data_IF_094804598198
#
_entry.id   IF_094804598198
#
_cell.length_a   1.000
_cell.length_b   1.000
_cell.length_c   1.000
_cell.angle_alpha   90.00
_cell.angle_beta   90.00
_cell.angle_gamma   90.00
#
_symmetry.space_group_name_H-M   'P 1'
#
loop_
_entity.id
_entity.type
_entity.pdbx_description
1 polymer ?
#
# COMPACT_ATOMS: atom_id res chain seq x y z
N UNK A 1 2.63 3.82 13.25
CA UNK A 1 2.83 4.62 11.78
C UNK A 1 1.57 4.91 11.15
N UNK A 2 0.74 4.11 10.73
CA UNK A 2 -0.35 4.13 9.77
C UNK A 2 -1.26 5.66 10.30
N UNK A 3 -1.58 5.02 12.14
CA UNK A 3 -2.22 5.96 12.59
C UNK A 3 -1.74 7.40 12.88
N UNK A 4 -0.10 7.28 13.07
CA UNK A 4 0.33 8.47 13.00
C UNK A 4 0.47 9.53 12.11
N UNK A 5 0.23 9.05 10.91
CA UNK A 5 0.20 9.22 9.33
C UNK A 5 -1.29 10.41 9.32
N UNK A 6 -1.88 9.08 9.74
CA UNK A 6 -3.11 9.68 9.64
C UNK A 6 -3.90 10.97 10.83
N UNK A 7 -3.57 11.02 11.58
CA UNK A 7 -3.60 12.11 12.70
C UNK A 7 -2.73 13.40 12.65
N UNK A 8 -1.26 12.85 11.86
CA UNK A 8 -0.33 14.56 11.09
C UNK A 8 -1.39 14.44 10.14
N UNK A 9 -2.03 14.02 9.22
CA UNK A 9 -2.60 14.20 8.09
C UNK A 9 -4.27 15.58 8.80
N UNK A 10 -4.40 15.39 9.56
CA UNK A 10 -5.90 15.91 10.38
C UNK A 10 -6.82 15.01 9.83
N UNK A 11 -6.40 13.51 9.41
CA UNK A 11 -7.73 13.07 8.71
C UNK A 11 -8.56 11.70 9.88
N UNK A 12 -10.11 11.85 9.36
CA UNK A 12 -10.67 10.92 10.38
C UNK A 12 -9.88 9.21 9.77
N UNK A 13 -9.90 7.89 10.80
CA UNK A 13 -9.33 6.91 10.46
C UNK A 13 -10.55 5.49 10.72
N UNK A 14 -10.87 4.35 10.02
CA UNK A 14 -11.22 3.43 10.28
C UNK A 14 -10.55 1.87 10.08
N UNK A 15 -10.49 1.49 10.79
CA UNK A 15 -9.75 0.24 10.95
C UNK A 15 -10.97 -0.69 10.50
N UNK A 16 -11.25 -1.66 9.45
CA UNK A 16 -11.81 -2.52 8.73
C UNK A 16 -11.67 -3.57 9.34
N UNK A 17 -12.22 -4.67 10.43
CA UNK A 17 -11.94 -5.51 10.74
C UNK A 17 -12.83 -6.82 11.15
N UNK A 18 -13.17 -7.51 10.68
CA UNK A 18 -14.09 -8.90 11.06
C UNK A 18 -13.65 -9.66 11.77
N UNK A 19 -12.01 -9.81 12.75
CA UNK A 19 -11.72 -10.51 13.29
C UNK A 19 -11.48 -9.95 14.58
N UNK A 20 -11.97 -10.91 15.74
CA UNK A 20 -12.20 -10.13 16.94
C UNK A 20 -10.77 -10.20 18.05
N UNK A 21 -10.12 -10.94 17.64
CA UNK A 21 -8.55 -11.36 17.99
C UNK A 21 -8.01 -10.54 17.46
N UNK A 22 -7.78 -10.03 15.89
CA UNK A 22 -7.06 -9.35 15.43
C UNK A 22 -7.25 -7.42 15.97
N UNK A 23 -8.63 -7.44 16.23
CA UNK A 23 -9.43 -6.41 16.32
C UNK A 23 -8.72 -5.92 18.19
N UNK A 24 -8.24 -6.90 18.96
CA UNK A 24 -7.77 -7.03 20.40
C UNK A 24 -6.44 -6.86 20.14
N UNK A 25 -5.67 -7.50 19.21
CA UNK A 25 -4.13 -6.95 19.32
C UNK A 25 -3.60 -5.77 18.69
N UNK A 26 -4.61 -5.35 17.63
CA UNK A 26 -4.07 -3.99 17.10
C UNK A 26 -4.64 -3.13 18.58
N UNK A 27 -5.70 -3.12 19.41
CA UNK A 27 -5.79 -2.44 20.20
C UNK A 27 -4.83 -2.21 21.15
N UNK A 28 -4.05 -3.69 21.40
CA UNK A 28 -2.97 -3.82 22.34
C UNK A 28 -1.70 -3.57 22.16
N UNK A 29 -1.29 -3.12 20.69
CA UNK A 29 0.13 -3.17 20.30
C UNK A 29 0.60 -2.17 19.35
N UNK A 30 -1.03 -1.07 18.80
CA UNK A 30 -1.13 0.04 18.26
C UNK A 30 -0.70 1.25 19.38
N UNK A 31 -0.55 2.27 19.23
CA UNK A 31 -0.76 3.31 19.89
C UNK A 31 -1.28 4.49 19.60
N UNK A 32 -2.50 4.52 20.12
CA UNK A 32 -3.22 5.79 19.78
C UNK A 32 -3.36 7.19 19.75
N UNK A 33 -3.23 8.31 19.29
CA UNK A 33 -3.31 9.47 19.99
C UNK A 33 -4.61 9.65 20.57
N UNK A 34 -6.08 9.51 19.63
CA UNK A 34 -7.24 9.54 20.14
C UNK A 34 -7.76 8.51 20.60
N UNK A 35 -8.30 8.80 21.56
CA UNK A 35 -9.24 7.57 22.63
C UNK A 35 -10.96 7.22 21.44
N UNK A 36 -11.13 7.73 20.09
CA UNK A 36 -12.29 7.46 19.41
C UNK A 36 -11.96 6.68 18.21
N UNK A 37 -11.50 5.05 18.88
CA UNK A 37 -11.19 4.01 18.00
C UNK A 37 -11.95 3.28 17.18
N UNK A 38 -11.85 4.07 15.72
CA UNK A 38 -13.26 3.50 15.10
C UNK A 38 -12.90 1.78 14.41
N UNK A 39 -13.50 1.47 14.97
CA UNK A 39 -13.41 -0.39 14.01
C UNK A 39 -15.29 -0.81 13.52
N UNK A 40 -14.75 -0.70 11.79
CA UNK A 40 -15.75 -1.42 11.36
C UNK A 40 -15.64 -2.28 10.58
N UNK A 41 -17.35 -3.60 10.34
CA UNK A 41 -17.06 -4.59 9.58
C UNK A 41 -16.97 -4.57 7.73
N UNK A 42 -16.44 -5.72 7.64
CA UNK A 42 -16.41 -5.89 6.03
C UNK A 42 -17.58 -5.42 5.55
N UNK A 43 -18.31 -5.00 4.07
CA UNK A 43 -19.52 -5.17 3.74
C UNK A 43 -20.00 -6.74 2.64
N UNK A 44 -19.24 -7.42 3.52
CA UNK A 44 -19.10 -8.65 2.53
C UNK A 44 -20.46 -9.78 2.04
N UNK A 45 -21.60 -9.23 2.87
CA UNK A 45 -22.95 -10.25 2.13
C UNK A 45 -22.86 -9.46 0.95
N UNK A 46 -23.62 -8.07 1.56
CA UNK A 46 -24.15 -7.17 0.24
C UNK A 46 -23.75 -6.68 -0.68
N UNK A 47 -22.36 -6.79 -0.90
CA UNK A 47 -21.77 -6.64 -1.93
C UNK A 47 -20.98 -8.12 -2.91
N UNK A 48 -21.98 -9.12 -2.75
CA UNK A 48 -21.10 -10.49 -3.11
C UNK A 48 -21.60 -10.76 -4.46
N UNK A 49 -22.75 -10.23 -5.02
CA UNK A 49 -22.74 -10.78 -6.29
C UNK A 49 -21.96 -9.93 -7.31
N UNK A 50 -21.54 -8.29 -6.98
CA UNK A 50 -20.65 -7.69 -7.32
C UNK A 50 -19.54 -7.71 -7.82
N UNK A 51 -19.09 -8.55 -6.05
CA UNK A 51 -18.01 -8.75 -6.11
C UNK A 51 -17.04 -10.09 -7.25
N UNK A 52 -18.82 -11.09 -7.03
CA UNK A 52 -17.91 -12.31 -7.89
C UNK A 52 -17.63 -12.37 -9.34
N UNK A 53 -17.69 -10.84 -10.01
CA UNK A 53 -17.48 -10.61 -11.12
C UNK A 53 -16.22 -10.07 -11.45
N UNK A 54 -15.51 -9.78 -10.12
CA UNK A 54 -14.44 -9.13 -9.98
C UNK A 54 -13.36 -9.86 -9.84
N UNK A 55 -13.34 -11.00 -9.77
CA UNK A 55 -12.42 -11.92 -9.01
C UNK A 55 -12.66 -13.07 -9.77
N UNK A 56 -11.17 -13.79 -9.74
CA UNK A 56 -11.56 -15.69 -10.03
C UNK A 56 -10.78 -16.12 -8.56
N UNK A 57 -11.07 -17.14 -8.76
CA UNK A 57 -10.40 -18.65 -7.32
C UNK A 57 -10.46 -17.61 -5.99
N UNK A 58 -9.15 -17.74 -5.63
CA UNK A 58 -8.71 -17.47 -3.89
C UNK A 58 -8.93 -16.04 -3.79
N UNK A 59 -8.60 -15.27 -4.51
CA UNK A 59 -8.37 -13.46 -4.63
C UNK A 59 -10.07 -12.71 -3.91
N UNK A 60 -11.11 -13.95 -3.53
CA UNK A 60 -12.31 -13.37 -2.88
C UNK A 60 -12.13 -12.14 -1.98
N UNK A 61 -11.41 -12.76 -0.80
CA UNK A 61 -10.78 -11.93 0.09
C UNK A 61 -10.68 -10.95 -0.08
N UNK A 62 -9.20 -10.76 -0.80
CA UNK A 62 -8.75 -9.37 -1.10
C UNK A 62 -9.57 -8.30 -1.67
N UNK A 63 -10.49 -9.02 -2.87
CA UNK A 63 -11.13 -8.15 -3.42
C UNK A 63 -12.82 -7.65 -2.71
N UNK A 64 -12.61 -8.53 -1.64
CA UNK A 64 -13.91 -8.00 -0.75
C UNK A 64 -13.49 -6.84 0.44
N UNK A 65 -12.20 -7.08 0.48
CA UNK A 65 -11.63 -6.15 1.26
C UNK A 65 -11.47 -4.76 0.56
N UNK A 66 -10.91 -4.76 -0.56
CA UNK A 66 -10.60 -3.90 -1.22
C UNK A 66 -11.98 -3.13 -2.19
N UNK A 67 -13.13 -3.68 -2.01
CA UNK A 67 -13.98 -2.92 -2.04
C UNK A 67 -15.20 -2.11 -1.00
N UNK A 68 -14.77 -2.63 0.28
CA UNK A 68 -15.56 -2.51 1.22
C UNK A 68 -15.69 -1.05 1.42
N UNK A 69 -14.11 -0.52 1.39
CA UNK A 69 -13.68 1.36 1.20
C UNK A 69 -14.73 1.97 0.61
N UNK A 70 -14.93 1.75 -0.38
CA UNK A 70 -16.00 2.55 -1.53
C UNK A 70 -17.18 2.25 -0.85
N UNK A 71 -17.91 1.27 -0.37
CA UNK A 71 -19.53 1.38 0.53
C UNK A 71 -19.27 1.88 1.69
N UNK A 72 -18.42 1.87 2.16
CA UNK A 72 -18.33 2.67 3.58
C UNK A 72 -18.29 4.16 3.12
N UNK A 73 -17.54 4.76 2.05
CA UNK A 73 -16.89 5.95 1.98
C UNK A 73 -18.76 6.77 1.32
N UNK A 74 -19.28 6.12 0.36
CA UNK A 74 -20.52 6.15 -0.03
C UNK A 74 -21.55 6.27 0.87
N UNK A 75 -21.89 5.32 1.60
CA UNK A 75 -22.52 5.41 2.92
C UNK A 75 -22.52 6.34 3.68
N UNK A 76 -21.49 7.28 4.18
CA UNK A 76 -20.79 8.22 5.14
C UNK A 76 -20.87 9.39 4.13
N UNK A 77 -21.37 9.31 2.63
CA UNK A 77 -21.06 10.57 2.08
C UNK A 77 -19.71 11.30 2.00
N UNK A 78 -18.50 10.30 1.97
CA UNK A 78 -17.55 10.92 1.39
C UNK A 78 -17.14 10.29 0.07
N UNK A 79 -16.74 11.38 -0.59
CA UNK A 79 -16.05 11.28 -2.15
C UNK A 79 -14.77 10.89 -2.13
N UNK A 80 -13.63 11.20 -1.13
CA UNK A 80 -12.54 10.71 -1.20
C UNK A 80 -12.06 10.28 -0.34
N UNK A 81 -11.18 9.14 -0.29
CA UNK A 81 -10.50 8.51 0.86
C UNK A 81 -8.76 7.97 0.77
N UNK A 82 -8.43 7.50 1.73
CA UNK A 82 -6.87 6.13 1.47
C UNK A 82 -7.58 5.40 1.63
N UNK A 83 -7.31 4.68 0.94
CA UNK A 83 -7.24 2.79 1.24
C UNK A 83 -5.95 2.29 1.31
N UNK A 84 -5.58 1.42 2.43
CA UNK A 84 -4.18 1.55 3.37
C UNK A 84 -4.53 0.32 3.11
N UNK A 85 -3.32 -0.90 2.76
CA UNK A 85 -2.91 -2.31 3.49
C UNK A 85 -2.08 -2.26 4.09
N UNK A 86 -2.37 -2.22 5.75
CA UNK A 86 -1.69 -1.28 6.91
C UNK A 86 -0.99 -2.17 7.57
N UNK A 87 -1.50 -3.89 7.25
CA UNK A 87 -0.16 -4.69 7.82
C UNK A 87 0.71 -5.20 6.85
N UNK A 88 0.96 -5.32 5.08
CA UNK A 88 1.70 -6.17 4.44
C UNK A 88 2.83 -4.35 3.58
N UNK A 89 2.16 -3.11 3.94
CA UNK A 89 3.16 -2.20 3.23
C UNK A 89 3.53 -1.08 4.30
N UNK A 90 5.02 -0.65 4.27
CA UNK A 90 5.36 0.20 4.93
C UNK A 90 6.53 1.42 4.29
N UNK A 91 6.31 2.38 4.09
CA UNK A 91 7.58 3.59 3.90
C UNK A 91 8.44 3.54 5.10
N UNK A 92 9.69 3.15 4.85
CA UNK A 92 10.56 3.79 5.64
C UNK A 92 11.04 5.18 5.56
N UNK A 93 10.36 5.78 6.20
CA UNK A 93 10.12 7.22 6.77
C UNK A 93 9.59 7.96 7.41
N UNK A 94 9.66 8.81 8.26
CA UNK A 94 8.86 9.42 9.04
C UNK A 94 7.70 10.02 9.01
N UNK A 95 7.27 9.78 10.09
CA UNK A 95 5.56 9.83 9.31
C UNK A 95 5.07 11.05 9.31
N UNK A 96 6.01 12.18 9.84
CA UNK A 96 5.03 13.82 9.09
C UNK A 96 5.92 13.72 7.69
N UNK A 97 6.80 13.17 6.97
CA UNK A 97 7.57 12.84 5.72
C UNK A 97 6.80 12.74 5.10
N UNK A 98 6.18 11.23 5.25
CA UNK A 98 5.01 10.54 4.74
C UNK A 98 3.83 11.14 4.88
N UNK A 99 3.51 11.93 5.33
CA UNK A 99 1.89 12.65 5.73
C UNK A 99 2.17 13.72 4.69
N UNK A 100 3.40 14.64 4.20
CA UNK A 100 4.08 15.79 3.26
C UNK A 100 3.54 15.10 1.89
N UNK A 101 3.94 14.22 1.68
CA UNK A 101 4.12 13.42 0.52
C UNK A 101 2.95 12.88 0.28
N UNK A 102 1.91 12.06 0.70
CA UNK A 102 0.87 11.67 0.83
C UNK A 102 -0.57 13.08 0.59
N UNK A 103 -0.28 14.69 1.04
CA UNK A 103 -0.53 15.81 0.92
C UNK A 103 -0.45 15.59 -0.10
N UNK A 104 0.89 15.91 -1.17
CA UNK A 104 1.04 16.08 -2.12
C UNK A 104 0.59 15.37 -3.27
N UNK A 105 0.15 13.84 -3.42
CA UNK A 105 -1.12 12.83 -3.64
C UNK A 105 -2.10 13.56 -4.14
N UNK A 106 -3.14 13.52 -2.83
CA UNK A 106 -3.99 14.34 -2.98
C UNK A 106 -4.18 15.64 -3.69
N UNK A 107 -3.35 16.55 -3.48
CA UNK A 107 -3.31 17.61 -4.21
C UNK A 107 -3.32 17.41 -5.54
N UNK A 108 -1.81 16.77 -6.16
CA UNK A 108 -2.32 16.26 -7.62
C UNK A 108 -3.20 15.36 -8.44
N UNK A 109 -4.17 14.78 -7.03
CA UNK A 109 -5.23 13.66 -7.90
C UNK A 109 -6.25 14.70 -8.83
N UNK A 110 -6.50 15.77 -7.10
CA UNK A 110 -7.64 16.45 -7.46
C UNK A 110 -7.50 17.42 -8.16
N UNK A 111 -6.29 18.48 -8.62
CA UNK A 111 -5.73 19.35 -9.40
C UNK A 111 -5.67 18.93 -10.50
N UNK A 112 -5.49 17.21 -11.41
CA UNK A 112 -5.76 16.45 -12.20
C UNK A 112 -6.85 15.65 -13.02
N UNK A 113 -7.81 15.84 -11.91
CA UNK A 113 -8.88 14.67 -11.78
C UNK A 113 -8.67 13.54 -11.99
N UNK A 114 -7.56 13.11 -11.17
CA UNK A 114 -7.87 11.93 -11.00
C UNK A 114 -8.79 11.11 -10.09
N UNK A 115 -8.75 10.11 -10.70
CA UNK A 115 -10.02 8.94 -10.31
C UNK A 115 -9.31 8.05 -9.34
N UNK A 116 -8.01 7.52 -9.15
CA UNK A 116 -7.71 6.61 -8.22
C UNK A 116 -6.43 6.76 -8.77
N UNK A 117 -5.57 6.83 -7.64
CA UNK A 117 -3.93 7.24 -7.53
C UNK A 117 -3.53 6.23 -6.49
N UNK A 118 -2.64 5.01 -7.07
CA UNK A 118 -1.69 3.68 -6.20
C UNK A 118 -0.56 4.27 -5.96
N UNK A 119 0.46 3.61 -4.83
CA UNK A 119 1.64 3.80 -4.65
C UNK A 119 2.15 2.40 -5.80
N UNK A 120 3.60 2.68 -6.39
CA UNK A 120 4.26 2.08 -7.14
C UNK A 120 4.82 0.42 -6.64
N UNK A 121 3.44 0.13 -5.93
CA UNK A 121 4.27 -1.66 -5.25
C UNK A 121 4.49 -2.43 -6.48
N UNK A 122 3.78 -2.32 -7.59
CA UNK A 122 3.97 -3.47 -8.42
C UNK A 122 3.79 -3.41 -10.16
N UNK A 123 3.64 -1.64 -9.98
CA UNK A 123 3.23 -1.55 -10.90
C UNK A 123 4.81 -1.35 -12.16
N UNK A 124 6.25 -0.33 -12.29
CA UNK A 124 7.13 -0.52 -12.58
C UNK A 124 7.86 -1.97 -12.65
N UNK A 125 7.58 -2.48 -11.69
CA UNK A 125 8.03 -4.59 -11.69
C UNK A 125 7.61 -5.02 -12.76
N UNK A 126 6.44 -5.12 -13.25
CA UNK A 126 5.36 -5.36 -13.95
C UNK A 126 5.34 -4.48 -15.51
N UNK A 127 6.46 -3.56 -15.48
CA UNK A 127 7.03 -2.54 -17.02
C UNK A 127 5.48 -1.56 -16.93
N UNK A 128 4.56 -1.69 -16.30
CA UNK A 128 3.66 -0.54 -16.36
C UNK A 128 2.04 -1.55 -16.79
N UNK A 129 2.18 -2.48 -16.16
CA UNK A 129 1.21 -3.75 -16.95
C UNK A 129 0.19 -3.86 -15.61
N UNK A 130 0.25 -3.66 -14.42
CA UNK A 130 -0.47 -4.23 -13.38
C UNK A 130 -0.29 -2.68 -12.55
N UNK A 131 -1.79 -2.09 -12.13
CA UNK A 131 -2.17 -1.22 -11.06
C UNK A 131 -2.24 -2.01 -9.77
N UNK A 132 -2.06 -1.86 -8.83
CA UNK A 132 -2.49 -2.46 -7.76
C UNK A 132 -2.78 -1.59 -6.69
N UNK A 133 -3.87 -2.05 -5.98
CA UNK A 133 -3.67 -1.63 -4.35
C UNK A 133 -3.18 -1.60 -3.57
N UNK A 134 -3.12 -0.81 -2.54
CA UNK A 134 -1.76 -1.21 -1.27
C UNK A 134 -1.55 0.40 -0.48
N UNK A 135 -1.22 1.16 -1.46
CA UNK A 135 -1.37 2.58 -0.72
C UNK A 135 -2.24 3.63 -1.69
N UNK A 136 -2.95 3.19 -1.56
CA UNK A 136 -4.17 4.48 -2.62
C UNK A 136 -5.38 5.37 -2.34
N UNK A 137 -5.06 6.53 -2.61
CA UNK A 137 -5.93 7.47 -2.71
C UNK A 137 -7.23 7.29 -4.03
N UNK A 138 -8.00 7.80 -3.31
CA UNK A 138 -9.29 7.31 -4.72
C UNK A 138 -10.36 9.02 -3.96
N UNK A 139 -10.63 8.80 -5.29
CA UNK A 139 -11.14 10.63 -5.34
C UNK A 139 -12.35 10.02 -6.56
N UNK A 140 -13.56 9.60 -6.11
CA UNK A 140 -14.89 8.86 -6.97
C UNK A 140 -15.50 10.38 -7.67
N UNK A 141 -14.64 11.01 -8.71
CA UNK A 141 -15.39 11.70 -9.50
C UNK A 141 -16.30 10.71 -10.57
N UNK A 142 -15.92 9.41 -10.91
CA UNK A 142 -16.79 8.92 -11.79
C UNK A 142 -18.07 7.68 -11.37
N UNK A 143 -18.10 8.21 -10.03
CA UNK A 143 -19.14 6.93 -9.53
C UNK A 143 -18.78 5.36 -9.92
N UNK A 144 -17.68 4.94 -9.09
CA UNK A 144 -16.71 3.57 -9.19
C UNK A 144 -18.04 2.45 -8.41
N UNK A 145 -18.90 2.57 -7.33
CA UNK A 145 -20.16 1.86 -6.67
C UNK A 145 -20.73 1.35 -8.24
N UNK A 146 -21.24 2.47 -9.00
CA UNK A 146 -21.97 1.78 -10.33
C UNK A 146 -21.59 1.72 -11.28
N UNK A 147 -19.96 1.43 -11.47
CA UNK A 147 -19.48 1.07 -12.54
C UNK A 147 -18.96 -0.29 -11.63
N UNK A 148 -18.76 -0.87 -10.72
CA UNK A 148 -18.89 -2.20 -9.61
C UNK A 148 -20.42 -2.99 -10.33
N UNK A 149 -21.33 -2.10 -9.78
CA UNK A 149 -22.25 -2.43 -10.16
C UNK A 149 -23.25 -2.62 -11.78
N UNK A 150 -22.66 -2.50 -12.32
CA UNK A 150 -23.11 -1.99 -13.85
C UNK A 150 -22.00 -3.33 -14.68
N UNK A 151 -21.16 -3.98 -13.94
CA UNK A 151 -20.19 -4.71 -14.57
C UNK A 151 -20.92 -6.12 -14.74
N UNK A 152 -21.27 -6.62 -15.44
CA UNK A 152 -22.08 -7.42 -15.54
C UNK A 152 -21.65 -8.92 -15.66
N UNK A 153 -20.67 -8.74 -16.81
CA UNK A 153 -19.90 -10.41 -16.26
C UNK A 153 -18.24 -10.21 -16.39
N UNK A 154 -17.56 -11.34 -17.04
CA UNK A 154 -15.87 -11.66 -16.40
C UNK A 154 -14.98 -10.93 -17.72
N UNK A 155 -15.91 -10.65 -18.70
CA UNK A 155 -15.28 -10.39 -19.80
C UNK A 155 -14.40 -9.53 -20.40
N UNK A 156 -14.12 -8.35 -18.92
CA UNK A 156 -12.69 -7.85 -18.96
C UNK A 156 -11.22 -8.43 -19.03
N UNK A 157 -11.38 -9.60 -18.38
CA UNK A 157 -10.40 -10.76 -17.56
C UNK A 157 -9.55 -11.49 -19.16
N UNK A 158 -10.35 -11.21 -20.71
CA UNK A 158 -10.18 -11.92 -21.99
C UNK A 158 -8.50 -11.36 -22.44
N UNK A 159 -8.63 -9.13 -22.08
CA UNK A 159 -7.39 -8.76 -22.70
C UNK A 159 -6.23 -9.05 -21.43
N UNK A 160 -6.39 -9.76 -20.27
CA UNK A 160 -4.89 -10.23 -19.82
C UNK A 160 -4.55 -12.02 -19.57
N UNK A 161 -5.62 -12.55 -19.93
CA UNK A 161 -5.60 -14.10 -20.26
C UNK A 161 -4.10 -14.38 -20.45
N UNK A 162 -3.24 -14.08 -21.35
CA UNK A 162 -1.58 -14.47 -21.53
C UNK A 162 -0.60 -14.05 -20.48
N UNK A 163 -1.16 -13.31 -19.22
CA UNK A 163 -0.40 -12.46 -18.63
C UNK A 163 -0.71 -13.08 -16.88
N UNK A 164 -1.86 -13.56 -17.41
CA UNK A 164 -2.62 -14.24 -15.84
C UNK A 164 -3.49 -14.52 -15.70
N UNK A 165 -4.02 -15.93 -14.86
CA UNK A 165 -4.86 -16.53 -14.46
C UNK A 165 -5.80 -16.84 -13.50
N UNK A 166 -5.70 -15.70 -12.33
CA UNK A 166 -5.91 -15.55 -11.31
C UNK A 166 -6.14 -13.72 -11.13
N UNK A 167 -7.46 -13.23 -11.29
CA UNK A 167 -7.93 -11.95 -11.13
C UNK A 167 -8.65 -11.61 -9.81
N UNK A 168 -8.23 -10.37 -9.83
CA UNK A 168 -8.27 -9.56 -8.53
C UNK A 168 -9.32 -8.29 -8.75
N UNK A 169 -9.39 -7.35 -7.84
CA UNK A 169 -9.45 -6.00 -7.98
C UNK A 169 -8.59 -4.78 -8.96
N UNK A 170 -7.37 -5.55 -8.30
CA UNK A 170 -6.35 -4.78 -9.07
C UNK A 170 -5.98 -4.95 -10.65
N UNK A 171 -6.23 -5.94 -10.97
CA UNK A 171 -6.55 -6.43 -12.26
C UNK A 171 -7.83 -5.46 -12.82
N UNK A 172 -9.28 -5.54 -12.42
CA UNK A 172 -10.37 -4.75 -12.78
C UNK A 172 -9.92 -3.38 -12.96
N UNK A 173 -9.15 -2.68 -11.87
CA UNK A 173 -8.53 -1.44 -11.76
C UNK A 173 -7.62 -0.81 -13.21
N UNK A 174 -6.62 -2.13 -13.64
CA UNK A 174 -5.91 -2.22 -14.71
C UNK A 174 -6.92 -2.45 -15.88
N UNK A 175 -7.75 -2.88 -16.22
CA UNK A 175 -8.81 -2.95 -17.02
C UNK A 175 -9.45 -1.66 -17.50
N UNK A 176 -10.19 -0.65 -15.91
CA UNK A 176 -10.57 0.73 -16.11
C UNK A 176 -9.32 1.82 -16.71
N UNK A 177 -8.19 1.62 -16.53
CA UNK A 177 -6.86 2.27 -16.47
C UNK A 177 -6.91 2.29 -18.21
N UNK A 178 -6.83 0.82 -18.54
CA UNK A 178 -6.32 0.81 -19.90
C UNK A 178 -7.40 0.77 -20.77
N UNK A 179 -8.67 0.75 -20.62
CA UNK A 179 -9.87 0.60 -21.58
C UNK A 179 -10.83 1.37 -21.82
N UNK A 180 -10.92 1.68 -20.32
CA UNK A 180 -12.14 3.36 -20.36
C UNK A 180 -11.19 4.42 -20.36
N UNK A 181 -12.50 5.62 -20.10
CA UNK A 181 -12.03 6.63 -20.27
C UNK A 181 -11.80 7.34 -18.44
N UNK A 182 -11.11 6.62 -17.86
CA UNK A 182 -11.31 7.03 -16.60
C UNK A 182 -9.71 6.95 -16.20
N UNK A 183 -9.32 8.24 -15.75
CA UNK A 183 -7.84 8.42 -15.32
C UNK A 183 -7.32 8.06 -14.10
N UNK A 184 -6.30 6.94 -14.12
CA UNK A 184 -6.28 5.62 -12.62
C UNK A 184 -4.65 6.63 -13.18
N UNK A 185 -4.18 6.71 -12.09
CA UNK A 185 -2.75 6.81 -11.99
C UNK A 185 -1.97 5.95 -11.26
N UNK A 186 -0.34 6.37 -11.30
CA UNK A 186 0.47 5.55 -9.85
C UNK A 186 1.46 6.43 -9.44
N UNK A 187 1.78 6.66 -8.18
CA UNK A 187 2.88 7.08 -7.75
C UNK A 187 4.20 7.01 -7.38
N UNK A 188 5.21 7.56 -7.10
CA UNK A 188 6.47 6.87 -5.97
C UNK A 188 6.77 7.85 -5.60
N UNK A 189 7.56 7.66 -4.19
CA UNK A 189 8.30 8.60 -3.77
C UNK A 189 9.95 8.76 -3.74
N UNK A 190 10.60 9.78 -4.10
CA UNK A 190 11.58 10.35 -4.89
C UNK A 190 12.77 10.01 -3.58
N UNK A 191 13.80 9.54 -3.88
CA UNK A 191 14.50 8.75 -2.22
C UNK A 191 13.87 8.05 -1.09
N UNK A 192 13.03 7.20 -1.49
CA UNK A 192 11.80 6.62 -0.36
C UNK A 192 12.64 5.39 -0.44
N UNK A 193 12.44 4.63 0.69
CA UNK A 193 12.78 3.31 1.39
C UNK A 193 11.25 2.36 1.26
N UNK A 194 11.00 1.75 0.90
CA UNK A 194 9.38 0.98 1.01
C UNK A 194 10.09 -0.84 1.17
N UNK A 195 8.87 -1.06 2.23
CA UNK A 195 9.04 -2.56 1.95
C UNK A 195 7.54 -2.90 1.66
N UNK A 196 7.19 -4.09 1.11
CA UNK A 196 6.16 -4.96 1.00
C UNK A 196 6.62 -6.27 1.86
N UNK A 197 5.72 -6.68 2.64
CA UNK A 197 5.91 -7.68 3.86
C UNK A 197 5.58 -9.10 3.38
N UNK A 198 6.31 -9.86 3.70
CA UNK A 198 6.31 -11.30 3.29
C UNK A 198 7.61 -12.20 2.96
N UNK A 199 7.62 -13.13 2.47
CA UNK A 199 9.05 -13.95 2.74
C UNK A 199 9.54 -13.59 1.81
N UNK A 200 10.53 -12.55 1.80
CA UNK A 200 11.03 -11.94 0.76
C UNK A 200 12.89 -12.36 0.81
N UNK A 201 12.98 -13.47 1.35
CA UNK A 201 13.93 -14.73 1.06
C UNK A 201 13.95 -15.78 0.53
N UNK A 202 12.79 -16.01 0.36
CA UNK A 202 12.18 -17.38 -0.43
C UNK A 202 11.75 -16.69 -1.81
N UNK A 203 11.07 -15.64 -1.96
CA UNK A 203 10.24 -14.99 -2.74
C UNK A 203 10.73 -13.18 -3.03
N UNK A 204 11.78 -12.94 -3.29
CA UNK A 204 12.28 -11.23 -3.23
C UNK A 204 11.40 -10.61 -4.64
N UNK A 205 10.76 -11.48 -5.20
CA UNK A 205 9.92 -10.94 -6.51
C UNK A 205 8.42 -10.66 -6.02
N UNK A 206 8.34 -11.02 -4.56
CA UNK A 206 6.51 -10.97 -4.09
C UNK A 206 6.83 -10.32 -2.79
N UNK A 207 7.72 -10.58 -2.08
CA UNK A 207 7.95 -9.32 -0.50
C UNK A 207 9.19 -9.03 -0.97
N UNK A 208 9.71 -7.66 -0.55
CA UNK A 208 10.65 -6.88 -0.80
C UNK A 208 10.74 -5.86 -0.20
N UNK A 209 12.13 -5.43 -0.36
CA UNK A 209 12.37 -4.14 0.56
C UNK A 209 13.21 -3.73 -1.07
N UNK A 210 12.85 -2.29 -1.52
CA UNK A 210 12.89 -1.68 -2.49
C UNK A 210 12.88 0.02 -2.10
N UNK A 211 13.09 0.22 -3.12
CA UNK A 211 14.31 2.10 -3.15
C UNK A 211 13.79 2.61 -4.56
N UNK A 212 13.18 3.66 -4.14
CA UNK A 212 13.21 4.72 -5.47
C UNK A 212 14.20 5.70 -6.01
N UNK A 213 15.22 5.79 -6.75
CA UNK A 213 16.07 7.22 -6.88
C UNK A 213 16.08 7.27 -8.13
N UNK A 214 15.98 8.87 -8.57
CA UNK A 214 16.73 8.66 -10.23
C UNK A 214 15.86 8.42 -11.33
N UNK A 215 14.83 8.27 -10.92
CA UNK A 215 13.76 7.39 -11.96
C UNK A 215 14.08 5.95 -11.95
N UNK A 216 14.37 5.19 -11.26
CA UNK A 216 14.66 3.93 -11.12
C UNK A 216 14.40 3.45 -9.82
N UNK A 217 13.82 2.20 -9.90
CA UNK A 217 13.38 1.04 -8.75
C UNK A 217 14.01 0.51 -8.54
N UNK A 218 14.91 0.30 -7.08
CA UNK A 218 15.78 -0.56 -6.99
C UNK A 218 15.25 -1.69 -5.93
N UNK A 219 16.15 -2.77 -6.07
CA UNK A 219 15.73 -3.91 -5.20
C UNK A 219 17.12 -4.58 -4.44
N UNK A 220 17.43 -4.41 -3.78
CA UNK A 220 18.78 -4.35 -3.23
C UNK A 220 19.29 -6.03 -3.06
N UNK A 221 17.98 -6.71 -2.51
CA UNK A 221 18.37 -8.32 -2.31
C UNK A 221 18.89 -9.00 -4.02
N UNK A 222 18.34 -8.46 -4.78
CA UNK A 222 18.16 -8.92 -6.31
C UNK A 222 19.19 -8.92 -6.48
N UNK A 223 20.00 -7.12 -6.44
CA UNK A 223 20.94 -6.40 -7.12
C UNK A 223 22.36 -7.19 -6.24
N UNK A 224 21.87 -7.20 -4.99
CA UNK A 224 23.32 -7.12 -4.02
C UNK A 224 23.94 -8.78 -3.92
N UNK A 225 22.61 -9.87 -3.88
CA UNK A 225 22.66 -11.16 -3.04
C UNK A 225 22.89 -12.13 -4.49
N UNK A 226 21.95 -11.57 -5.23
CA UNK A 226 21.84 -12.07 -6.44
C UNK A 226 22.72 -11.84 -7.69
N UNK A 227 23.44 -10.93 -7.52
CA UNK A 227 23.94 -10.13 -8.64
C UNK A 227 23.29 -10.03 -9.68
N UNK A 228 22.03 -9.88 -9.91
CA UNK A 228 20.79 -9.55 -10.99
C UNK A 228 19.83 -8.21 -11.22
N UNK A 229 20.95 -7.45 -11.85
CA UNK A 229 21.06 -5.67 -12.24
C UNK A 229 19.57 -5.61 -13.19
N UNK A 230 19.48 -6.53 -14.02
CA UNK A 230 18.21 -6.65 -15.00
C UNK A 230 17.19 -6.36 -13.60
N UNK A 231 16.96 -7.48 -13.19
CA UNK A 231 15.96 -7.48 -12.36
C UNK A 231 16.12 -6.98 -11.29
N UNK A 232 16.97 -6.41 -10.86
CA UNK A 232 17.29 -5.63 -9.66
C UNK A 232 17.05 -4.62 -9.60
N UNK A 233 17.29 -3.50 -11.06
CA UNK A 233 17.24 -2.42 -11.43
C UNK A 233 16.73 -1.68 -12.25
N UNK A 234 15.48 -1.67 -12.35
CA UNK A 234 14.20 -1.52 -13.22
C UNK A 234 13.79 0.18 -13.12
N UNK A 235 13.99 1.14 -14.48
CA UNK A 235 13.36 1.86 -14.84
C UNK A 235 11.64 2.03 -14.25
N UNK A 236 11.67 3.33 -13.15
CA UNK A 236 10.09 3.62 -13.20
C UNK A 236 9.12 3.57 -14.32
N UNK A 237 8.60 3.04 -14.56
CA UNK A 237 7.13 2.84 -15.61
C UNK A 237 6.38 4.43 -15.52
N UNK A 238 5.63 4.80 -16.40
CA UNK A 238 4.17 5.99 -16.73
C UNK A 238 3.91 6.70 -14.80
N UNK A 239 4.75 6.59 -13.83
CA UNK A 239 4.20 6.86 -12.73
C UNK A 239 4.76 8.27 -12.04
N UNK A 240 4.05 9.10 -11.15
CA UNK A 240 4.18 10.79 -11.19
C UNK A 240 4.94 10.33 -9.40
N UNK A 241 6.07 11.54 -10.30
CA UNK A 241 7.19 11.42 -8.59
C UNK A 241 6.84 12.43 -8.09
N UNK A 242 6.49 12.10 -6.87
CA UNK A 242 6.36 12.83 -5.43
C UNK A 242 7.82 12.97 -4.92
N UNK A 243 8.30 14.18 -4.68
CA UNK A 243 9.51 14.92 -3.65
C UNK A 243 9.51 15.31 -2.44
N UNK A 244 9.53 14.91 -1.45
CA UNK A 244 9.31 15.61 0.21
C UNK A 244 10.83 15.41 0.97
N UNK A 245 11.83 15.48 -0.37
CA UNK A 245 13.14 15.31 0.26
C UNK A 245 13.64 14.57 0.94
N UNK A 246 12.90 13.23 1.02
CA UNK A 246 13.36 12.05 1.51
C UNK A 246 14.72 11.96 1.10
N UNK A 247 15.59 11.21 2.21
CA UNK A 247 17.08 10.75 2.07
C UNK A 247 17.10 8.98 2.56
N UNK A 248 17.75 8.18 1.70
CA UNK A 248 18.30 7.14 2.01
C UNK A 248 18.73 6.86 3.10
N UNK A 249 19.64 7.57 4.07
CA UNK A 249 19.94 7.32 5.00
C UNK A 249 18.51 7.59 6.45
N UNK A 250 17.97 8.12 6.19
CA UNK A 250 16.38 8.31 6.60
C UNK A 250 16.07 6.77 6.92
N UNK A 251 15.37 6.30 5.82
CA UNK A 251 14.92 5.20 5.36
C UNK A 251 15.77 3.61 6.20
N UNK A 252 17.27 4.32 5.56
CA UNK A 252 17.93 2.99 6.30
C UNK A 252 17.91 3.00 7.95
N UNK A 253 18.17 4.15 8.69
CA UNK A 253 18.11 4.43 10.07
C UNK A 253 16.49 3.75 10.77
N UNK A 254 15.67 3.77 9.72
CA UNK A 254 14.36 3.46 10.41
C UNK A 254 14.09 1.96 9.95
N UNK A 255 15.03 1.05 9.25
CA UNK A 255 15.07 -0.02 9.15
C UNK A 255 15.72 -0.83 9.59
N UNK A 256 17.40 -0.21 10.69
CA UNK A 256 17.70 -0.95 11.26
C UNK A 256 16.98 -0.73 12.68
N UNK A 257 16.74 0.74 13.05
CA UNK A 257 15.85 0.18 14.01
C UNK A 257 14.85 -0.54 14.48
N UNK A 258 14.19 -0.96 13.41
CA UNK A 258 13.48 -1.75 13.21
C UNK A 258 13.61 -3.39 13.13
N UNK A 259 14.72 -3.79 12.53
CA UNK A 259 15.14 -5.11 13.12
C UNK A 259 15.69 -5.24 13.89
N UNK A 260 16.53 -4.26 14.67
CA UNK A 260 17.42 -4.45 16.45
C UNK A 260 16.13 -4.40 16.97
N UNK A 261 14.61 -3.48 17.14
CA UNK A 261 13.81 -3.84 17.57
C UNK A 261 12.80 -4.91 17.62
N UNK A 262 13.13 -5.80 17.04
CA UNK A 262 12.44 -7.10 16.22
C UNK A 262 11.87 -7.43 17.95
N UNK A 263 10.45 -8.31 18.19
CA UNK A 263 10.40 -9.02 19.30
C UNK A 263 11.14 -10.40 19.52
N UNK A 264 12.34 -10.80 18.68
CA UNK A 264 12.81 -11.73 18.77
C UNK A 264 13.91 -11.40 19.26
N UNK A 265 14.79 -10.16 19.82
CA UNK A 265 15.84 -9.60 20.15
C UNK A 265 15.23 -9.27 21.92
N UNK A 266 15.61 -9.91 22.69
CA UNK A 266 15.65 -9.27 24.05
C UNK A 266 17.13 -8.10 24.34
N UNK A 267 17.14 -7.69 25.40
CA UNK A 267 18.04 -6.55 25.71
C UNK A 267 19.52 -7.21 25.98
N UNK A 268 19.59 -8.74 26.23
CA UNK A 268 20.58 -9.08 26.33
C UNK A 268 20.75 -9.80 25.30
N UNK A 269 20.26 -10.52 24.24
CA UNK A 269 20.32 -10.51 23.15
C UNK A 269 21.00 -9.68 22.17
N UNK A 270 20.55 -8.72 22.18
CA UNK A 270 20.76 -7.15 21.26
C UNK A 270 22.62 -6.77 22.12
N UNK A 271 22.77 -7.28 23.23
CA UNK A 271 24.09 -7.14 23.31
C UNK A 271 25.27 -8.00 22.93
N UNK A 272 24.74 -9.47 23.16
CA UNK A 272 25.74 -10.38 22.57
C UNK A 272 25.65 -10.47 21.08
N UNK A 273 24.39 -9.71 20.08
CA UNK A 273 25.24 -9.44 18.68
C UNK A 273 25.89 -8.11 18.60
N UNK A 274 26.08 -7.49 19.64
CA UNK A 274 26.88 -5.84 19.82
C UNK A 274 25.93 -5.10 19.19
N UNK A 275 24.55 -5.48 18.79
CA UNK A 275 23.71 -4.62 17.80
C UNK A 275 22.84 -3.24 19.04
N UNK A 276 23.22 -3.69 20.49
CA UNK A 276 22.60 -1.88 21.41
C UNK A 276 22.55 -0.98 20.73
N UNK A 277 23.33 -0.48 19.68
CA UNK A 277 23.94 1.04 18.84
C UNK A 277 22.31 1.28 18.15
N UNK A 278 22.16 0.31 17.45
CA UNK A 278 21.14 0.64 16.58
C UNK A 278 19.66 -0.12 17.02
N UNK A 279 19.36 -0.19 18.42
CA UNK A 279 18.20 -0.16 18.85
C UNK A 279 18.01 1.43 19.61
N UNK A 280 18.67 2.63 19.45
CA UNK A 280 18.59 3.66 19.90
C UNK A 280 17.10 3.97 20.30
N UNK A 281 16.58 4.23 21.33
CA UNK A 281 15.21 5.05 21.56
C UNK A 281 15.11 6.43 21.68
N UNK A 282 16.10 7.21 21.29
CA UNK A 282 16.08 8.64 21.42
C UNK A 282 16.13 9.45 19.96
N UNK A 283 14.98 8.95 19.27
CA UNK A 283 14.24 9.45 18.06
C UNK A 283 13.73 8.76 17.37
N UNK A 284 13.01 7.63 17.71
CA UNK A 284 11.74 7.12 16.37
C UNK A 284 10.74 6.46 16.85
N UNK A 285 9.99 6.53 16.50
CA UNK A 285 8.74 5.49 16.87
C UNK A 285 8.61 5.28 17.84
N UNK A 286 7.42 5.46 18.23
CA UNK A 286 6.26 5.10 19.67
C UNK A 286 6.04 3.71 19.19
N UNK A 287 6.59 2.61 19.43
CA UNK A 287 5.51 1.09 19.20
C UNK A 287 4.70 1.12 20.00
#
# INVERSE_FOLDING_TARGET
MWLDIAAQMGADYYIICDNKWLEHKVLKTCLFEDRNIKFIPSYGRSVRQTADRLYTGNWRFATHAHLTPFYHAKKMGYQSFWSVDADDTSFLMEYERTSQALIQVEQYVKEKGVSAMSLDMWFSRTHGKHWSFGVTFINDNVGFIDIFQNTVSKEWMKHYQEMETAFNLDWFFTYLKDFEDIKIETFYIERCWFIHWGNSLINPFYSWVNYWENGKIHYPILEGIYHNKEAGCLDIADAVRIDVRATKDEGMRILENRICKSRYFQSQQRRLFQNQDFASDKGYLRF
#
